data_IF_146884059529
#
_entry.id   IF_146884059529
#
_cell.length_a   1.000
_cell.length_b   1.000
_cell.length_c   1.000
_cell.angle_alpha   90.00
_cell.angle_beta   90.00
_cell.angle_gamma   90.00
#
_symmetry.space_group_name_H-M   'P 1'
#
loop_
_entity.id
_entity.type
_entity.pdbx_description
1 polymer ?
#
# COMPACT_ATOMS: atom_id res chain seq x y z
N UNK A 1 -15.98 1.02 3.01
CA UNK A 1 -14.31 1.03 2.26
C UNK A 1 -14.36 -0.38 1.27
N UNK A 2 -13.70 -0.24 0.13
CA UNK A 2 -13.61 -1.14 -0.90
C UNK A 2 -12.01 -1.37 -0.80
N UNK A 3 -11.58 -0.47 -0.59
CA UNK A 3 -9.96 -0.18 -1.40
C UNK A 3 -8.59 0.48 -0.25
N UNK A 4 -7.62 0.14 0.01
CA UNK A 4 -6.49 0.89 0.55
C UNK A 4 -5.53 1.07 -0.60
N UNK A 5 -4.73 2.39 -0.20
CA UNK A 5 -3.51 2.81 -1.14
C UNK A 5 -2.70 2.06 -0.37
N UNK A 6 -1.48 1.57 -0.49
CA UNK A 6 -0.29 1.11 0.08
C UNK A 6 1.23 1.91 -0.55
N UNK A 7 1.88 2.32 0.50
CA UNK A 7 3.39 3.11 0.73
C UNK A 7 4.29 2.38 -0.10
N UNK A 8 5.12 2.90 -0.58
CA UNK A 8 6.41 1.85 -1.24
C UNK A 8 7.30 1.29 0.26
N UNK A 9 7.13 2.05 1.07
CA UNK A 9 7.96 1.15 2.45
C UNK A 9 7.10 -0.15 2.61
N UNK A 10 5.86 -0.16 2.64
CA UNK A 10 5.04 -0.88 2.76
C UNK A 10 5.13 -2.41 1.62
N UNK A 11 5.23 -1.90 0.28
CA UNK A 11 5.97 -2.71 -0.56
C UNK A 11 7.17 -3.22 -0.88
N UNK A 12 8.54 -2.33 -0.03
CA UNK A 12 9.60 -3.03 0.39
C UNK A 12 9.53 -4.39 1.46
N UNK A 13 8.80 -4.05 2.53
CA UNK A 13 8.96 -5.27 3.98
C UNK A 13 7.99 -6.67 2.96
N UNK A 14 7.08 -6.66 1.59
CA UNK A 14 6.60 -7.51 1.50
C UNK A 14 7.28 -8.70 0.89
N UNK A 15 8.57 -8.02 0.60
CA UNK A 15 9.88 -9.26 0.26
C UNK A 15 10.64 -9.50 0.99
N UNK A 16 10.39 -9.19 2.43
CA UNK A 16 10.82 -10.18 3.32
C UNK A 16 9.84 -11.17 4.00
N UNK A 17 10.26 -12.31 3.94
CA UNK A 17 9.79 -14.26 3.67
C UNK A 17 8.61 -14.02 4.81
N UNK A 18 9.03 -13.51 5.91
CA UNK A 18 8.17 -13.33 7.09
C UNK A 18 7.70 -12.36 8.11
N UNK A 19 7.92 -11.24 6.86
CA UNK A 19 6.97 -10.17 7.35
C UNK A 19 5.87 -10.33 8.10
N UNK A 20 5.65 -9.51 9.30
CA UNK A 20 4.18 -9.37 9.76
C UNK A 20 3.09 -8.49 8.17
N UNK A 21 4.03 -7.47 7.61
CA UNK A 21 3.33 -7.18 6.65
C UNK A 21 2.84 -8.08 5.35
N UNK A 22 3.50 -8.71 4.93
CA UNK A 22 3.63 -9.91 4.11
C UNK A 22 1.78 -10.65 4.41
N UNK A 23 2.08 -10.90 5.62
CA UNK A 23 0.73 -11.96 6.64
C UNK A 23 -0.59 -11.17 6.41
N UNK A 24 -0.35 -9.62 6.81
CA UNK A 24 -1.24 -9.03 6.35
C UNK A 24 -2.22 -8.35 4.84
N UNK A 25 -1.51 -7.84 4.00
CA UNK A 25 -1.39 -7.80 2.64
C UNK A 25 -2.21 -9.05 2.06
N UNK A 26 -2.13 -10.22 2.30
CA UNK A 26 -2.64 -11.67 1.92
C UNK A 26 -4.03 -11.91 2.48
N UNK A 27 -3.80 -11.21 3.64
CA UNK A 27 -5.33 -11.34 4.41
C UNK A 27 -6.14 -10.48 3.84
N UNK A 28 -5.65 -8.89 3.63
CA UNK A 28 -5.98 -7.89 2.93
C UNK A 28 -7.03 -7.92 1.89
N UNK A 29 -5.88 -8.95 0.88
CA UNK A 29 -6.88 -8.79 -0.70
C UNK A 29 -7.81 -9.66 -0.73
N UNK A 30 -8.49 -10.40 0.48
CA UNK A 30 -9.83 -11.45 0.29
C UNK A 30 -10.84 -10.17 0.95
N UNK A 31 -10.52 -9.21 1.67
CA UNK A 31 -11.60 -7.79 1.92
C UNK A 31 -11.94 -6.63 0.86
N UNK A 32 -10.25 -6.37 0.51
CA UNK A 32 -10.18 -4.93 -0.06
C UNK A 32 -9.87 -4.85 -1.34
N UNK A 33 -9.70 -4.30 -2.06
CA UNK A 33 -8.41 -3.90 -3.42
C UNK A 33 -7.36 -3.40 -2.67
N UNK A 34 -6.55 -3.01 -3.41
CA UNK A 34 -5.19 -2.96 -2.97
C UNK A 34 -4.47 -1.92 -4.27
N UNK A 35 -4.04 -0.69 -3.85
CA UNK A 35 -3.74 0.05 -4.65
C UNK A 35 -2.27 0.95 -4.34
N UNK A 36 -1.59 0.92 -5.21
CA UNK A 36 -0.71 1.76 -5.48
C UNK A 36 -0.30 2.58 -6.21
N UNK A 37 0.37 3.78 -6.34
CA UNK A 37 0.70 4.38 -7.99
C UNK A 37 2.20 3.62 -8.76
N UNK A 38 1.59 3.76 -9.68
CA UNK A 38 2.73 2.56 -10.42
C UNK A 38 4.22 3.10 -10.16
N UNK A 39 4.62 4.24 -9.89
CA UNK A 39 5.96 4.75 -9.80
C UNK A 39 6.71 3.79 -8.75
N UNK A 40 5.59 3.65 -7.82
CA UNK A 40 6.23 3.00 -6.67
C UNK A 40 6.58 1.30 -6.79
N UNK A 41 6.40 0.62 -8.17
CA UNK A 41 6.69 -0.66 -8.38
C UNK A 41 8.46 0.09 -9.48
N UNK A 42 8.49 0.91 -10.12
CA UNK A 42 9.73 1.47 -10.53
C UNK A 42 10.60 1.96 -9.30
N UNK A 43 10.40 2.11 -8.30
CA UNK A 43 11.23 2.30 -7.17
C UNK A 43 11.91 1.02 -6.45
N UNK A 44 10.58 -0.27 -6.72
CA UNK A 44 11.25 -1.23 -6.20
C UNK A 44 12.54 -1.95 -7.37
N UNK A 45 12.15 -1.69 -8.66
CA UNK A 45 12.78 -2.07 -9.64
C UNK A 45 14.37 -1.25 -9.52
N UNK A 46 14.07 -0.38 -9.12
CA UNK A 46 15.59 0.76 -8.94
C UNK A 46 16.11 0.24 -7.89
N UNK A 47 15.51 -0.12 -7.12
CA UNK A 47 16.14 -0.68 -5.42
C UNK A 47 15.96 -2.00 -5.56
N UNK A 48 16.39 -2.88 -6.54
CA UNK A 48 16.41 -4.14 -6.72
C UNK A 48 17.79 -4.62 -6.13
N UNK A 49 18.38 -4.31 -6.28
CA UNK A 49 19.82 -5.10 -5.73
C UNK A 49 19.65 -4.73 -4.27
N UNK A 50 19.79 -3.75 -3.44
CA UNK A 50 18.94 -3.59 -2.60
C UNK A 50 18.52 -4.18 -1.64
N UNK A 51 17.25 -4.30 -2.60
CA UNK A 51 15.88 -5.83 -2.05
C UNK A 51 16.48 -7.15 -2.06
N UNK A 52 17.24 -7.67 -2.97
CA UNK A 52 17.76 -8.76 -3.08
C UNK A 52 18.66 -8.96 -1.76
N UNK A 53 19.83 -8.03 -1.45
CA UNK A 53 20.90 -8.00 -0.58
C UNK A 53 20.30 -8.20 0.57
N UNK A 54 19.25 -7.03 1.17
CA UNK A 54 18.62 -7.15 2.85
C UNK A 54 17.52 -8.26 2.76
N UNK A 55 16.77 -8.69 1.67
CA UNK A 55 15.81 -10.01 2.25
C UNK A 55 16.95 -11.34 2.12
N UNK A 56 17.81 -11.64 1.23
CA UNK A 56 18.74 -12.78 1.30
C UNK A 56 18.26 -13.63 0.33
N UNK A 57 17.76 -12.76 -1.38
CA UNK A 57 16.83 -13.71 -1.85
C UNK A 57 17.76 -13.78 -3.32
N UNK A 58 17.59 -14.56 -3.79
CA UNK A 58 18.02 -14.07 -5.83
C UNK A 58 17.53 -13.56 -6.33
N UNK A 59 17.54 -13.06 -7.62
CA UNK A 59 17.21 -12.31 -8.58
C UNK A 59 15.79 -12.78 -9.10
N UNK A 60 16.33 -14.07 -9.43
CA UNK A 60 14.99 -14.96 -9.86
C UNK A 60 13.58 -14.94 -8.84
N UNK A 61 14.03 -14.85 -7.56
CA UNK A 61 13.02 -14.63 -6.73
C UNK A 61 12.42 -13.93 -5.80
N UNK A 62 13.56 -12.60 -6.58
CA UNK A 62 12.94 -11.19 -6.39
C UNK A 62 11.19 -10.50 -7.73
N UNK A 63 12.10 -11.24 -8.78
CA UNK A 63 10.93 -11.21 -10.40
C UNK A 63 9.54 -12.29 -10.20
N UNK A 64 9.70 -13.55 -9.17
CA UNK A 64 8.69 -13.97 -8.79
C UNK A 64 7.73 -13.58 -7.93
N UNK A 65 8.49 -12.72 -6.33
CA UNK A 65 7.69 -11.90 -5.62
C UNK A 65 7.67 -10.45 -6.39
N UNK A 66 7.65 -10.04 -6.88
CA UNK A 66 7.58 -8.58 -7.48
C UNK A 66 6.00 -9.22 -8.55
N UNK A 67 6.10 -10.44 -9.34
CA UNK A 67 5.14 -10.76 -9.74
C UNK A 67 3.59 -11.34 -9.16
N UNK A 68 3.69 -11.76 -7.73
CA UNK A 68 3.05 -11.88 -6.78
C UNK A 68 2.86 -10.70 -6.56
N UNK A 69 3.44 -9.61 -5.99
CA UNK A 69 3.12 -8.27 -5.61
C UNK A 69 2.39 -7.67 -6.61
N UNK A 70 2.26 -7.43 -7.55
CA UNK A 70 1.43 -7.18 -9.06
C UNK A 70 -0.24 -7.67 -9.12
N UNK A 71 -0.22 -9.13 -8.63
CA UNK A 71 -1.77 -9.64 -8.96
C UNK A 71 -2.05 -9.33 -7.57
N UNK A 72 -1.38 -8.76 -6.76
CA UNK A 72 -2.02 -8.76 -5.60
C UNK A 72 -2.00 -6.72 -5.15
N UNK A 73 -1.73 -6.37 -5.49
CA UNK A 73 -1.43 -4.89 -5.10
C UNK A 73 -1.97 -4.37 -6.74
N UNK A 74 -2.64 -3.54 -7.38
CA UNK A 74 -2.87 -2.98 -8.58
C UNK A 74 -2.13 -1.79 -8.85
N UNK A 75 -1.04 -1.80 -9.64
CA UNK A 75 -0.17 -0.46 -9.73
C UNK A 75 -1.22 0.33 -10.37
N UNK A 76 -1.50 1.66 -10.30
CA UNK A 76 -2.60 2.93 -11.09
C UNK A 76 -1.87 3.97 -11.64
N UNK A 77 -1.80 4.13 -13.16
CA UNK A 77 -0.86 4.65 -13.73
C UNK A 77 -1.06 6.49 -13.20
N UNK A 78 -0.16 7.24 -13.38
CA UNK A 78 -0.60 8.85 -12.93
C UNK A 78 -1.32 9.35 -13.69
N UNK A 79 -1.92 9.07 -14.81
CA UNK A 79 -3.55 9.65 -15.88
C UNK A 79 -4.55 9.82 -14.86
N UNK A 80 -4.37 8.20 -14.52
CA UNK A 80 -5.71 8.25 -13.72
C UNK A 80 -6.02 8.90 -12.33
N UNK A 81 -4.98 9.79 -11.93
CA UNK A 81 -5.16 10.37 -10.24
C UNK A 81 -4.71 11.57 -10.78
N UNK A 82 -3.91 12.18 -11.90
CA UNK A 82 -3.01 13.20 -12.11
C UNK A 82 -3.93 14.71 -11.75
N UNK A 83 -5.31 14.54 -11.96
CA UNK A 83 -6.59 15.44 -12.16
C UNK A 83 -6.71 15.69 -10.40
N UNK A 84 -6.27 14.79 -9.66
CA UNK A 84 -6.00 15.03 -7.73
C UNK A 84 -4.73 15.40 -7.14
N UNK A 85 -3.93 15.62 -7.82
CA UNK A 85 -2.10 15.93 -7.63
C UNK A 85 -2.38 17.30 -6.84
N UNK A 86 -3.26 18.62 -7.97
CA UNK A 86 -3.18 19.92 -6.94
C UNK A 86 -4.05 20.14 -5.46
N UNK A 87 -4.77 19.12 -5.45
CA UNK A 87 -5.61 18.73 -4.14
C UNK A 87 -5.05 18.30 -3.39
N UNK A 88 -3.67 16.75 -3.43
CA UNK A 88 -2.88 16.86 -2.66
C UNK A 88 -2.14 17.64 -2.06
N UNK A 89 -1.11 18.34 -3.14
CA UNK A 89 -0.41 19.18 -3.05
C UNK A 89 -0.64 20.32 -2.01
N UNK A 90 -2.14 20.46 -1.23
CA UNK A 90 -2.14 21.40 -0.63
C UNK A 90 -2.24 20.92 1.04
N UNK A 91 -2.43 19.74 0.97
CA UNK A 91 -3.10 19.12 2.35
C UNK A 91 -1.56 18.10 2.10
N UNK A 92 -0.82 17.76 1.81
CA UNK A 92 0.87 16.91 2.09
C UNK A 92 1.38 17.65 2.34
N UNK A 93 2.19 16.84 3.41
CA UNK A 93 3.31 18.14 4.24
C UNK A 93 4.72 17.35 3.53
N UNK A 94 4.48 16.92 2.72
CA UNK A 94 6.42 15.96 2.09
C UNK A 94 5.14 15.63 0.66
N UNK A 95 6.13 15.98 -0.42
CA UNK A 95 5.93 16.27 -1.74
C UNK A 95 6.58 14.76 -2.15
N UNK A 96 7.09 14.05 -1.82
CA UNK A 96 7.51 12.56 -1.54
C UNK A 96 5.84 11.59 -1.92
N UNK A 97 5.27 12.56 -1.10
CA UNK A 97 4.21 11.19 -0.73
C UNK A 97 3.05 12.05 -1.62
N UNK A 98 2.84 12.93 -2.62
CA UNK A 98 2.03 13.72 -3.03
C UNK A 98 1.18 12.18 -3.99
N UNK A 99 1.36 11.57 -4.60
CA UNK A 99 1.02 10.50 -5.32
C UNK A 99 0.11 9.68 -4.62
N UNK A 100 0.53 9.33 -3.65
CA UNK A 100 -0.12 8.59 -2.44
C UNK A 100 -1.19 8.95 -2.45
N UNK A 101 -1.36 10.23 -1.76
CA UNK A 101 -2.03 11.46 -0.92
C UNK A 101 -3.22 11.64 -2.31
N UNK A 102 -2.99 11.84 -3.96
CA UNK A 102 -3.67 11.98 -4.92
C UNK A 102 -4.35 10.57 -4.81
N UNK A 103 -3.79 8.99 -5.44
CA UNK A 103 -4.58 8.20 -5.78
C UNK A 103 -5.54 7.97 -4.36
N UNK A 104 -5.60 7.80 -2.90
CA UNK A 104 -6.42 8.01 -2.12
C UNK A 104 -7.76 9.14 -1.93
N UNK A 105 -7.35 10.20 -2.63
CA UNK A 105 -8.30 11.20 -2.65
C UNK A 105 -9.17 10.91 -3.69
N UNK A 106 -8.19 10.55 -5.23
CA UNK A 106 -8.93 10.11 -6.07
C UNK A 106 -10.22 8.44 -6.06
N UNK A 107 -9.80 7.70 -5.31
CA UNK A 107 -10.62 6.42 -4.69
C UNK A 107 -11.32 6.40 -3.84
N UNK A 108 -11.12 7.65 -3.32
CA UNK A 108 -11.40 7.90 -1.67
C UNK A 108 -11.36 7.05 -0.39
N UNK A 109 -9.95 6.19 -0.21
CA UNK A 109 -9.72 4.94 0.81
C UNK A 109 -8.60 6.08 1.05
N UNK A 110 -8.37 5.24 2.48
CA UNK A 110 -7.26 5.32 3.47
C UNK A 110 -6.12 4.84 2.29
N UNK A 111 -4.48 5.46 2.94
CA UNK A 111 -3.28 5.35 3.16
C UNK A 111 -3.30 4.32 3.75
N UNK A 112 -2.60 3.39 3.73
CA UNK A 112 -1.63 2.40 4.54
C UNK A 112 0.03 3.04 4.51
N UNK A 113 0.53 3.50 5.82
CA UNK A 113 2.30 4.28 5.97
C UNK A 113 2.00 4.26 7.07
N UNK A 114 3.42 3.89 7.37
CA UNK A 114 4.03 3.91 9.21
C UNK A 114 4.79 5.40 8.82
N UNK A 115 4.69 6.34 8.34
CA UNK A 115 4.91 8.03 8.44
C UNK A 115 4.28 8.35 9.29
N UNK A 116 4.81 9.04 10.23
CA UNK A 116 4.19 9.86 11.14
C UNK A 116 3.56 11.28 10.73
N UNK A 117 4.83 11.67 9.46
CA UNK A 117 4.21 12.82 9.44
C UNK A 117 3.00 13.03 8.07
N UNK A 118 2.81 12.24 7.63
CA UNK A 118 1.36 11.48 6.77
C UNK A 118 -0.10 11.55 7.48
N UNK A 119 0.35 10.94 9.03
CA UNK A 119 -0.74 10.95 9.93
C UNK A 119 -1.01 12.23 10.09
N UNK A 120 -0.67 13.65 10.12
CA UNK A 120 -0.83 15.04 10.32
C UNK A 120 -1.86 15.60 9.22
N UNK A 121 -2.06 14.58 8.26
CA UNK A 121 -3.02 14.71 7.11
C UNK A 121 -4.40 14.81 7.67
N UNK A 122 -5.35 16.01 7.60
CA UNK A 122 -6.76 16.07 7.88
C UNK A 122 -7.88 15.37 7.00
N UNK A 123 -7.64 15.25 5.58
CA UNK A 123 -8.27 15.04 4.40
C UNK A 123 -8.44 13.47 4.32
N UNK A 124 -7.55 12.92 4.22
CA UNK A 124 -6.92 11.51 3.92
C UNK A 124 -7.26 10.79 4.84
N UNK A 125 -7.27 9.63 5.14
CA UNK A 125 -7.37 9.06 6.70
C UNK A 125 -5.76 7.81 6.18
N UNK A 126 -4.79 8.55 7.26
CA UNK A 126 -3.69 7.13 7.17
C UNK A 126 -3.64 6.20 7.92
N UNK A 127 -3.40 5.28 7.97
CA UNK A 127 -3.17 4.26 8.89
C UNK A 127 -2.00 3.24 9.18
N UNK A 128 -1.83 3.32 9.78
CA UNK A 128 -0.06 2.81 10.20
C UNK A 128 -0.83 0.91 10.59
N UNK A 129 0.40 0.35 10.42
CA UNK A 129 0.41 -0.98 10.60
C UNK A 129 -0.70 -1.67 11.63
N UNK A 130 -0.52 -1.01 12.82
CA UNK A 130 -1.61 -1.15 14.03
C UNK A 130 -2.84 -0.81 14.11
N UNK A 131 -2.87 0.10 13.05
CA UNK A 131 -4.92 0.34 12.69
C UNK A 131 -5.41 -0.37 11.55
N UNK A 132 -4.56 -1.13 10.73
CA UNK A 132 -4.66 -2.02 9.82
C UNK A 132 -4.70 -3.48 10.04
N UNK A 133 -4.04 -3.81 11.40
CA UNK A 133 -4.25 -5.41 11.74
C UNK A 133 -5.93 -5.18 13.18
N UNK A 134 -6.28 -3.94 13.44
CA UNK A 134 -7.44 -3.61 13.95
C UNK A 134 -8.08 -3.43 13.19
N UNK A 135 -8.86 -3.38 12.10
CA UNK A 135 -9.33 -2.98 10.69
C UNK A 135 -9.94 -4.32 10.27
N UNK A 136 -8.70 -4.76 9.75
CA UNK A 136 -8.67 -6.58 9.40
C UNK A 136 -9.09 -7.33 10.80
N UNK A 137 -9.00 -7.09 11.96
CA UNK A 137 -10.04 -8.47 12.81
C UNK A 137 -11.14 -7.59 13.28
N UNK A 138 -11.66 -6.79 12.79
CA UNK A 138 -13.25 -6.29 12.19
C UNK A 138 -13.68 -6.92 11.39
N UNK A 139 -13.08 -6.56 10.05
CA UNK A 139 -13.36 -7.25 8.66
C UNK A 139 -13.63 -8.99 8.67
N UNK A 140 -12.88 -9.61 9.52
CA UNK A 140 -12.93 -10.90 9.71
C UNK A 140 -13.85 -11.15 10.95
N UNK A 141 -14.38 -10.14 11.75
CA UNK A 141 -15.46 -10.71 12.31
C UNK A 141 -17.20 -10.34 11.64
N UNK A 142 -16.78 -9.04 10.63
CA UNK A 142 -18.02 -8.92 9.91
C UNK A 142 -18.70 -10.15 9.11
N UNK A 143 -16.98 -11.14 8.35
CA UNK A 143 -17.22 -11.92 7.74
C UNK A 143 -17.82 -14.09 8.40
N UNK A 144 -17.81 -13.42 9.22
CA UNK A 144 -18.04 -14.62 10.74
C UNK A 144 -19.81 -14.29 11.16
N UNK A 145 -20.46 -13.29 10.76
CA UNK A 145 -21.67 -13.04 10.72
C UNK A 145 -22.47 -14.25 10.32
N UNK A 146 -23.06 -14.75 10.80
CA UNK A 146 -24.37 -15.70 10.40
C UNK A 146 -25.43 -15.40 9.03
N UNK A 147 -25.61 -15.79 8.20
CA UNK A 147 -26.42 -15.40 7.18
C UNK A 147 -27.75 -16.02 7.85
N UNK A 148 -28.27 -15.42 8.36
CA UNK A 148 -29.71 -15.93 9.38
C UNK A 148 -30.72 -16.03 7.79
#
# INVERSE_FOLDING_TARGET
MESLVIDTNILFSFFKSDSTTRKIIYKLRGFLDLYTPEYAYDELQKYKEVIIKKAGISPEKFEEILGLLSHIIIPIPEEEYIDTIPEALKITPDLGDIDFIALAIKLNCPVWSNDKKLKQIKNVKVMNTSEIISLLSALEKSDQSPRT
#
